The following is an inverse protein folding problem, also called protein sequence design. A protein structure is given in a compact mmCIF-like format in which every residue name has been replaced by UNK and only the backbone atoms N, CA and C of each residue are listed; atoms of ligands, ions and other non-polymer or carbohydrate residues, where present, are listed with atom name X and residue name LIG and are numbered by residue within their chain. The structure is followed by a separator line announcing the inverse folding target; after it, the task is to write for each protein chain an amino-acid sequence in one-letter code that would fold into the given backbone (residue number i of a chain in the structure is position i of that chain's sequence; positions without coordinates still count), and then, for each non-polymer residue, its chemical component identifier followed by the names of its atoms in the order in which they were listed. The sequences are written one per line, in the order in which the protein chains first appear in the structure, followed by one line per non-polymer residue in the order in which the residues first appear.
data_IF_657648823652
#
_entry.id   IF_657648823652
#
_cell.length_a   1.000
_cell.length_b   1.000
_cell.length_c   1.000
_cell.angle_alpha   90.00
_cell.angle_beta   90.00
_cell.angle_gamma   90.00
#
_symmetry.space_group_name_H-M   'P 1'
#
loop_
_entity.id
_entity.type
_entity.pdbx_description
1 polymer ?
#
# COMPACT_ATOMS: atom_id res chain seq x y z
N UNK A 1 11.49 -0.01 -30.53
CA UNK A 1 12.10 1.00 -29.66
C UNK A 1 13.04 2.06 -30.41
N UNK A 2 12.44 3.27 -29.57
CA UNK A 2 12.96 4.41 -30.78
C UNK A 2 14.52 4.70 -30.49
N UNK A 3 14.91 4.02 -30.15
CA UNK A 3 16.36 4.18 -30.04
C UNK A 3 17.29 3.28 -31.48
N UNK A 4 16.41 2.53 -32.08
CA UNK A 4 16.70 2.00 -32.69
C UNK A 4 17.66 0.90 -32.92
N UNK A 5 17.16 0.48 -31.90
CA UNK A 5 18.06 -0.99 -31.32
C UNK A 5 17.80 -2.33 -31.96
N UNK A 6 16.87 -1.94 -33.17
CA UNK A 6 16.61 -2.78 -34.09
C UNK A 6 17.38 -2.60 -35.33
N UNK A 7 18.45 -1.91 -35.39
CA UNK A 7 19.72 -1.76 -36.32
C UNK A 7 20.08 -3.38 -36.89
N UNK A 8 20.04 -3.01 -38.63
CA UNK A 8 20.12 -5.00 -38.84
C UNK A 8 21.46 -5.21 -38.74
N UNK A 9 22.95 -4.55 -38.21
CA UNK A 9 23.90 -5.04 -37.98
C UNK A 9 24.02 -6.16 -36.85
N UNK A 10 23.21 -5.53 -35.63
CA UNK A 10 23.07 -6.06 -34.02
C UNK A 10 21.69 -5.49 -33.28
N UNK A 11 20.52 -6.27 -33.66
CA UNK A 11 18.94 -6.37 -33.03
C UNK A 11 19.16 -6.80 -31.75
N UNK A 12 19.09 -5.83 -30.40
CA UNK A 12 19.06 -6.26 -29.34
C UNK A 12 17.47 -6.02 -29.29
N UNK A 13 17.39 -7.40 -28.86
CA UNK A 13 15.86 -7.94 -28.25
C UNK A 13 15.62 -8.01 -26.66
N UNK A 14 16.59 -8.48 -26.12
CA UNK A 14 17.11 -8.35 -24.96
C UNK A 14 17.00 -7.03 -23.87
N UNK A 15 16.58 -6.61 -23.11
CA UNK A 15 16.92 -5.02 -22.45
C UNK A 15 16.78 -5.86 -21.02
N UNK A 16 18.01 -5.02 -20.49
CA UNK A 16 17.54 -4.97 -18.56
C UNK A 16 16.56 -3.59 -18.45
N UNK A 17 15.85 -4.08 -18.00
CA UNK A 17 14.58 -2.68 -17.80
C UNK A 17 15.06 -2.07 -16.38
N UNK A 18 16.37 -2.52 -15.59
CA UNK A 18 16.42 -2.39 -14.02
C UNK A 18 15.57 -3.15 -13.43
N UNK A 19 15.62 -2.91 -11.95
CA UNK A 19 14.94 -3.56 -10.90
C UNK A 19 14.13 -2.57 -9.43
N UNK A 20 13.37 -3.55 -8.94
CA UNK A 20 13.01 -2.19 -7.70
C UNK A 20 12.94 -3.48 -6.60
N UNK A 21 13.61 -2.76 -5.63
CA UNK A 21 13.39 -3.19 -4.04
C UNK A 21 12.59 -3.36 -3.23
N UNK A 22 11.46 -3.68 -2.35
CA UNK A 22 10.60 -3.61 -1.74
C UNK A 22 10.85 -4.11 0.03
N UNK A 23 11.21 -3.82 0.69
CA UNK A 23 11.43 -4.19 1.80
C UNK A 23 10.30 -3.39 2.73
N UNK A 24 9.79 -4.37 3.84
CA UNK A 24 9.42 -4.19 4.99
C UNK A 24 10.19 -5.05 6.54
N UNK A 25 9.78 -3.75 6.70
CA UNK A 25 10.21 -4.51 8.99
C UNK A 25 8.77 -4.30 9.76
N UNK A 26 8.33 -4.84 10.22
CA UNK A 26 7.44 -4.31 11.62
C UNK A 26 7.66 -5.06 12.90
N UNK A 27 7.38 -4.71 13.89
CA UNK A 27 7.34 -5.15 15.29
C UNK A 27 5.78 -4.75 15.71
N UNK A 28 5.02 -6.18 16.25
CA UNK A 28 3.80 -5.75 16.65
C UNK A 28 3.77 -6.26 18.25
N UNK A 29 3.52 -5.66 19.34
CA UNK A 29 3.05 -5.93 20.43
C UNK A 29 1.96 -6.02 21.06
N UNK A 30 1.31 -7.02 20.85
CA UNK A 30 -0.57 -7.06 21.52
C UNK A 30 -0.54 -8.02 23.04
N UNK A 31 -1.70 -7.22 23.29
CA UNK A 31 -1.82 -7.81 25.05
C UNK A 31 -3.66 -7.90 24.57
N UNK A 32 -4.15 -8.88 25.04
CA UNK A 32 -5.50 -9.65 24.95
C UNK A 32 -6.00 -9.82 26.68
N UNK A 33 -7.05 -9.13 26.98
CA UNK A 33 -7.35 -9.82 28.67
C UNK A 33 -8.88 -9.99 28.70
N UNK A 34 -9.44 -10.49 29.43
CA UNK A 34 -10.89 -10.79 29.90
C UNK A 34 -10.69 -9.85 31.09
N UNK A 35 -11.70 -9.02 31.64
CA UNK A 35 -11.43 -8.11 32.92
C UNK A 35 -13.25 -8.50 32.89
N UNK A 36 -12.97 -8.77 34.03
CA UNK A 36 -14.30 -8.94 34.95
C UNK A 36 -14.99 -7.50 35.90
N UNK A 37 -16.13 -7.32 35.62
CA UNK A 37 -16.41 -5.96 35.88
C UNK A 37 -17.98 -6.70 36.27
N UNK A 38 -18.68 -7.80 36.38
CA UNK A 38 -19.98 -8.25 37.07
C UNK A 38 -20.73 -8.29 36.34
N UNK A 39 -20.53 -8.08 34.96
CA UNK A 39 -21.24 -8.95 33.59
C UNK A 39 -21.33 -10.32 33.47
N UNK A 40 -22.27 -10.50 32.44
CA UNK A 40 -22.59 -12.35 32.53
C UNK A 40 -21.31 -12.82 31.92
N UNK A 41 -20.76 -11.99 31.19
CA UNK A 41 -19.52 -12.43 30.46
C UNK A 41 -18.45 -11.16 31.00
N UNK A 42 -17.28 -11.98 30.69
CA UNK A 42 -16.21 -11.20 30.91
C UNK A 42 -16.01 -9.99 29.58
N UNK A 43 -15.59 -8.72 29.84
CA UNK A 43 -15.41 -7.69 28.70
C UNK A 43 -14.08 -7.91 28.29
N UNK A 44 -14.20 -8.49 27.14
CA UNK A 44 -12.99 -8.56 26.06
C UNK A 44 -12.11 -7.27 25.93
N UNK A 45 -10.72 -7.11 26.41
CA UNK A 45 -10.17 -6.09 25.99
C UNK A 45 -9.06 -6.35 25.47
N UNK A 46 -8.74 -5.44 23.95
CA UNK A 46 -7.60 -5.91 23.53
C UNK A 46 -6.79 -4.31 22.65
N UNK A 47 -5.51 -4.89 23.40
CA UNK A 47 -4.88 -3.30 22.88
C UNK A 47 -3.42 -3.84 22.51
N UNK A 48 -2.38 -3.34 21.79
CA UNK A 48 -1.71 -2.96 20.82
C UNK A 48 -1.15 -1.95 20.19
N UNK A 49 0.59 -2.55 19.62
CA UNK A 49 1.16 -1.11 19.60
C UNK A 49 1.77 -1.98 18.27
N UNK A 50 2.05 -1.09 17.34
CA UNK A 50 2.63 -1.75 16.27
C UNK A 50 4.09 -0.30 15.74
N UNK A 51 5.03 -1.08 15.06
CA UNK A 51 5.73 -0.47 14.18
C UNK A 51 6.26 -0.78 13.18
N UNK A 52 6.56 -0.07 12.25
CA UNK A 52 6.60 -0.43 10.96
C UNK A 52 7.17 0.95 9.65
N UNK A 53 8.52 -0.08 9.14
CA UNK A 53 9.65 0.44 8.55
C UNK A 53 9.05 0.01 6.85
N UNK A 54 8.70 0.99 6.18
CA UNK A 54 8.62 0.45 4.89
C UNK A 54 10.15 0.89 3.83
N UNK A 55 10.58 0.38 2.91
CA UNK A 55 11.43 1.28 1.76
C UNK A 55 10.82 0.80 0.68
N UNK A 56 11.23 1.17 -0.45
CA UNK A 56 11.42 1.04 -1.84
C UNK A 56 12.53 1.51 -2.62
N UNK A 57 13.50 0.82 -3.24
CA UNK A 57 14.32 0.95 -3.90
C UNK A 57 14.16 0.74 -5.37
N UNK A 58 14.63 1.57 -6.34
CA UNK A 58 14.24 1.78 -7.86
C UNK A 58 16.27 1.73 -8.31
N UNK A 59 15.92 0.93 -8.86
CA UNK A 59 17.62 0.69 -9.66
C UNK A 59 17.25 0.75 -11.09
N UNK A 60 18.22 1.27 -12.13
CA UNK A 60 18.22 2.21 -13.50
C UNK A 60 18.02 1.32 -14.30
N UNK A 61 17.49 0.86 -15.57
CA UNK A 61 17.82 -0.36 -16.12
C UNK A 61 18.76 0.25 -17.17
N UNK A 62 19.39 -0.62 -18.59
CA UNK A 62 20.34 0.04 -19.32
C UNK A 62 19.38 0.90 -20.28
N UNK A 63 20.60 2.30 -20.48
CA UNK A 63 20.00 3.45 -21.14
C UNK A 63 19.06 2.95 -22.63
N UNK A 64 19.13 1.86 -23.43
CA UNK A 64 18.52 1.28 -24.53
C UNK A 64 17.34 1.32 -23.78
N UNK A 65 16.71 0.52 -22.86
CA UNK A 65 15.81 0.08 -22.01
C UNK A 65 14.48 1.37 -21.58
N UNK A 66 15.30 2.47 -21.34
CA UNK A 66 14.22 3.98 -21.02
C UNK A 66 14.85 4.80 -21.99
N UNK A 67 15.55 5.08 -22.46
CA UNK A 67 16.00 6.67 -23.38
C UNK A 67 15.38 6.81 -24.62
N UNK A 68 14.46 7.99 -25.00
CA UNK A 68 14.13 8.72 -25.96
C UNK A 68 15.03 8.26 -27.81
N UNK A 69 14.69 7.70 -28.22
CA UNK A 69 15.35 7.56 -29.63
C UNK A 69 15.07 8.03 -31.18
N UNK A 70 16.24 8.47 -31.51
CA UNK A 70 15.28 9.04 -32.96
C UNK A 70 14.29 8.93 -33.89
N UNK A 71 14.27 7.05 -33.50
CA UNK A 71 12.83 7.13 -34.17
C UNK A 71 11.43 7.15 -33.37
N UNK A 72 11.71 7.91 -32.03
CA UNK A 72 10.07 8.13 -31.52
C UNK A 72 9.11 8.99 -32.61
N UNK A 73 9.93 10.13 -33.56
CA UNK A 73 9.29 10.75 -34.35
C UNK A 73 8.38 10.10 -35.26
N UNK A 74 8.96 8.46 -35.31
CA UNK A 74 8.13 7.91 -36.40
C UNK A 74 7.31 6.81 -35.77
N UNK A 75 6.72 7.00 -34.50
CA UNK A 75 5.64 6.51 -33.99
C UNK A 75 6.38 4.90 -33.42
N UNK A 76 7.84 5.30 -33.06
CA UNK A 76 8.01 3.96 -32.06
C UNK A 76 8.53 4.17 -30.76
N UNK A 77 8.38 3.02 -29.99
CA UNK A 77 8.08 3.53 -28.50
C UNK A 77 9.04 3.54 -27.86
N UNK A 78 9.39 4.37 -26.47
CA UNK A 78 10.64 4.65 -25.54
C UNK A 78 11.19 3.71 -25.37
N UNK A 79 12.03 3.44 -24.95
CA UNK A 79 12.86 1.80 -24.36
C UNK A 79 12.37 0.93 -24.84
N UNK A 80 12.32 -0.04 -24.15
CA UNK A 80 12.00 -1.59 -24.36
C UNK A 80 10.07 -1.64 -25.31
N UNK A 81 10.07 -2.55 -25.85
CA UNK A 81 8.20 -2.86 -26.25
C UNK A 81 8.06 -3.36 -25.08
N UNK A 82 7.05 -3.03 -24.54
CA UNK A 82 5.79 -3.68 -23.11
C UNK A 82 6.24 -2.83 -22.34
N UNK A 83 7.22 -2.77 -21.48
CA UNK A 83 7.91 -2.43 -20.11
C UNK A 83 8.97 -1.41 -20.49
N UNK A 84 8.64 0.28 -20.59
CA UNK A 84 9.88 1.03 -20.56
C UNK A 84 10.99 0.56 -19.14
N UNK A 85 11.91 0.63 -19.54
CA UNK A 85 13.18 0.33 -18.02
C UNK A 85 12.90 1.72 -17.29
N UNK A 86 13.38 1.20 -15.93
CA UNK A 86 13.24 3.10 -15.31
C UNK A 86 14.88 3.66 -15.68
N UNK A 87 14.61 4.81 -15.91
CA UNK A 87 15.70 6.23 -15.98
C UNK A 87 15.77 6.48 -14.50
N UNK A 88 17.74 6.53 -14.56
CA UNK A 88 18.37 7.51 -13.72
C UNK A 88 17.47 8.58 -13.00
N UNK A 89 16.25 9.04 -13.86
CA UNK A 89 15.85 10.01 -12.74
C UNK A 89 14.71 9.41 -11.86
N UNK A 90 14.37 8.57 -11.77
CA UNK A 90 13.72 7.55 -10.79
C UNK A 90 14.38 6.85 -9.74
N UNK A 91 15.91 6.55 -10.05
CA UNK A 91 17.14 6.02 -9.14
C UNK A 91 16.73 6.42 -7.92
N UNK A 92 16.37 5.81 -6.78
CA UNK A 92 16.86 6.17 -5.43
C UNK A 92 16.19 4.99 -4.28
N UNK A 93 15.83 5.84 -3.44
CA UNK A 93 15.84 4.60 -1.92
C UNK A 93 14.83 5.76 -1.76
N UNK A 94 13.36 5.25 -1.51
CA UNK A 94 11.76 5.64 -0.73
C UNK A 94 11.69 5.25 0.55
N UNK A 95 11.74 5.87 1.73
CA UNK A 95 11.64 5.06 2.73
C UNK A 95 10.73 5.75 3.79
N UNK A 96 9.32 5.22 4.36
CA UNK A 96 8.54 5.82 5.68
C UNK A 96 8.37 4.63 6.56
N UNK A 97 8.56 5.40 7.53
CA UNK A 97 8.01 4.88 9.47
C UNK A 97 6.89 5.47 9.21
N UNK A 98 5.74 4.13 10.31
CA UNK A 98 4.44 4.67 11.25
C UNK A 98 4.82 3.70 11.97
N UNK A 99 3.80 4.36 13.44
CA UNK A 99 3.74 3.53 14.53
C UNK A 99 2.39 3.88 14.82
N UNK A 100 1.80 2.86 15.33
CA UNK A 100 0.03 2.69 15.43
C UNK A 100 0.10 2.09 16.52
N UNK A 101 -1.28 2.44 17.54
CA UNK A 101 -1.60 2.01 18.39
C UNK A 101 -2.88 1.51 18.52
N UNK A 102 -3.72 0.29 19.34
CA UNK A 102 -5.02 0.44 19.40
C UNK A 102 -5.58 -0.31 20.52
N UNK A 103 -7.08 0.05 21.04
CA UNK A 103 -7.52 -0.54 21.61
C UNK A 103 -9.05 -0.96 21.45
N UNK A 104 -9.47 -2.41 21.96
CA UNK A 104 -10.55 -2.52 21.34
C UNK A 104 -11.34 -2.98 22.42
N UNK A 105 -12.30 -3.11 22.59
CA UNK A 105 -13.64 -3.45 24.00
C UNK A 105 -14.75 -4.53 23.54
N UNK A 106 -14.95 -5.40 23.88
CA UNK A 106 -16.19 -6.30 23.73
C UNK A 106 -16.85 -7.09 24.47
N UNK A 107 -17.99 -6.67 24.89
CA UNK A 107 -18.39 -6.90 26.02
C UNK A 107 -20.13 -7.48 25.58
N UNK A 108 -20.36 -8.39 26.23
CA UNK A 108 -21.93 -9.10 26.40
C UNK A 108 -22.68 -7.82 27.32
N UNK A 109 -23.97 -6.88 26.83
CA UNK A 109 -24.32 -6.09 27.94
C UNK A 109 -25.40 -6.89 28.41
N UNK A 110 -26.17 -7.48 28.04
CA UNK A 110 -27.00 -8.24 28.40
C UNK A 110 -26.31 -10.00 27.94
N UNK A 111 -27.06 -11.28 28.28
CA UNK A 111 -26.77 -12.16 27.50
C UNK A 111 -26.94 -12.36 26.17
N UNK A 112 -28.37 -11.71 25.34
CA UNK A 112 -28.56 -11.61 24.07
C UNK A 112 -27.74 -10.67 23.31
N UNK A 113 -27.21 -9.31 24.11
CA UNK A 113 -26.54 -7.99 23.50
C UNK A 113 -25.51 -7.88 23.67
N UNK A 114 -24.78 -8.66 21.91
CA UNK A 114 -23.05 -8.05 22.43
C UNK A 114 -22.71 -6.03 21.73
N UNK A 115 -21.89 -5.71 22.43
CA UNK A 115 -21.06 -4.20 21.76
C UNK A 115 -19.56 -4.56 21.99
N UNK A 116 -19.30 -4.32 20.93
CA UNK A 116 -17.66 -3.87 20.48
C UNK A 116 -17.41 -2.61 19.87
N UNK A 117 -16.28 -1.64 20.30
CA UNK A 117 -15.91 -0.58 20.00
C UNK A 117 -14.36 -0.77 19.97
N UNK A 118 -13.59 -0.30 19.17
CA UNK A 118 -12.25 -0.30 19.25
C UNK A 118 -11.85 1.36 18.31
N UNK A 119 -10.96 1.48 18.61
CA UNK A 119 -10.20 2.87 17.77
C UNK A 119 -8.35 2.39 17.63
N UNK A 120 -8.25 2.82 16.82
CA UNK A 120 -6.90 2.69 16.26
C UNK A 120 -6.26 3.95 16.27
N UNK A 121 -5.06 4.92 16.67
CA UNK A 121 -4.56 5.51 16.01
C UNK A 121 -3.17 5.55 15.48
N UNK A 122 -2.67 5.66 14.18
CA UNK A 122 -1.60 5.61 13.36
C UNK A 122 -1.04 7.14 12.71
N UNK A 123 0.48 6.62 12.88
CA UNK A 123 1.59 8.32 12.53
C UNK A 123 2.17 7.54 11.55
N UNK A 124 2.45 8.65 10.30
CA UNK A 124 3.03 8.04 9.44
C UNK A 124 4.50 9.31 9.23
N UNK A 125 5.33 9.11 9.11
CA UNK A 125 6.58 10.00 9.03
C UNK A 125 6.38 10.86 7.28
N UNK A 126 5.55 10.48 6.53
CA UNK A 126 5.94 11.26 5.38
C UNK A 126 4.09 11.72 5.50
N UNK A 127 2.90 11.61 5.46
CA UNK A 127 2.21 12.58 5.32
C UNK A 127 0.86 12.97 6.74
N UNK A 128 1.53 12.50 8.01
CA UNK A 128 0.93 12.69 9.64
C UNK A 128 0.12 11.69 10.06
N UNK A 129 -0.87 12.05 10.82
CA UNK A 129 -1.64 11.09 11.30
C UNK A 129 -3.39 10.81 11.16
N UNK A 130 -3.55 9.60 11.39
CA UNK A 130 -4.88 9.25 11.10
C UNK A 130 -5.21 8.59 12.44
N UNK A 131 -6.85 9.03 12.64
CA UNK A 131 -7.38 8.07 14.12
C UNK A 131 -8.93 7.29 13.46
N UNK A 132 -8.97 5.98 13.05
CA UNK A 132 -9.45 4.80 12.47
C UNK A 132 -10.66 4.30 14.00
N UNK A 133 -11.78 4.71 13.64
CA UNK A 133 -12.41 3.66 14.53
C UNK A 133 -13.91 2.52 14.22
N UNK A 134 -14.44 1.67 15.06
CA UNK A 134 -15.20 0.72 14.66
C UNK A 134 -16.26 0.74 15.70
N UNK A 135 -17.66 0.54 15.36
CA UNK A 135 -18.21 0.06 16.30
C UNK A 135 -19.19 -0.91 15.87
N UNK A 136 -19.35 -1.94 16.77
CA UNK A 136 -19.97 -3.47 16.25
C UNK A 136 -21.19 -3.54 17.27
N UNK A 137 -22.75 -4.13 17.09
CA UNK A 137 -23.29 -4.63 17.99
C UNK A 137 -24.02 -5.58 17.31
N UNK A 138 -24.24 -6.64 17.89
CA UNK A 138 -25.27 -8.13 17.88
C UNK A 138 -26.06 -8.25 18.82
N UNK A 139 -27.09 -8.31 18.10
CA UNK A 139 -28.88 -8.99 19.07
C UNK A 139 -28.66 -10.41 18.87
N UNK A 140 -28.66 -10.72 19.50
CA UNK A 140 -29.75 -12.88 19.49
C UNK A 140 -31.27 -12.48 19.78
N UNK A 141 -31.74 -12.15 18.95
CA UNK A 141 -33.55 -12.19 18.59
C UNK A 141 -34.04 -13.87 19.83
N UNK A 142 -33.42 -14.70 19.21
CA UNK A 142 -33.36 -16.05 19.60
C UNK A 142 -32.49 -17.12 19.26
N UNK A 143 -32.89 -18.61 19.39
CA UNK A 143 -31.61 -19.08 18.84
C UNK A 143 -31.33 -19.26 17.73
N UNK A 144 -31.99 -19.23 16.50
CA UNK A 144 -31.84 -19.16 15.34
C UNK A 144 -31.93 -18.02 14.50
N UNK A 145 -32.02 -16.67 14.80
CA UNK A 145 -32.17 -15.60 14.39
C UNK A 145 -30.89 -14.56 15.30
N UNK A 146 -29.70 -14.18 14.67
CA UNK A 146 -29.08 -12.41 15.17
C UNK A 146 -29.20 -11.61 14.47
N UNK A 147 -29.44 -10.65 14.87
CA UNK A 147 -29.42 -9.35 14.42
C UNK A 147 -27.99 -8.79 14.11
N UNK A 148 -26.88 -8.12 13.18
CA UNK A 148 -25.69 -7.69 13.50
C UNK A 148 -25.68 -6.40 13.02
N UNK A 149 -24.75 -5.40 13.30
CA UNK A 149 -24.85 -3.61 12.24
C UNK A 149 -23.22 -3.31 13.20
N UNK A 150 -22.76 -2.74 12.25
CA UNK A 150 -21.29 -2.30 11.97
C UNK A 150 -21.25 -1.50 11.52
N UNK A 151 -20.18 0.03 12.31
CA UNK A 151 -19.86 1.41 11.16
C UNK A 151 -18.40 1.29 11.71
N UNK A 152 -18.05 1.47 10.71
CA UNK A 152 -16.64 1.38 11.16
C UNK A 152 -15.70 3.05 9.62
N UNK A 153 -14.36 3.35 10.16
CA UNK A 153 -13.84 4.34 9.62
C UNK A 153 -12.93 3.68 8.81
N UNK A 154 -12.22 3.75 7.84
CA UNK A 154 -11.19 3.33 7.10
C UNK A 154 -9.88 4.12 6.50
N UNK A 155 -8.86 4.20 6.87
CA UNK A 155 -7.91 4.81 6.16
C UNK A 155 -6.54 3.94 5.21
N UNK A 156 -6.33 4.12 4.24
CA UNK A 156 -5.34 3.01 3.87
C UNK A 156 -3.96 4.06 2.74
N UNK A 157 -3.35 4.61 3.58
CA UNK A 157 -1.95 4.75 3.01
C UNK A 157 -1.47 4.13 1.68
N UNK A 158 -1.01 5.05 0.46
CA UNK A 158 -0.36 4.54 -0.69
C UNK A 158 1.43 3.90 0.03
N UNK A 159 1.53 2.75 -1.25
CA UNK A 159 2.34 2.24 -0.47
C UNK A 159 3.78 3.55 -0.82
N UNK A 160 4.91 3.28 -0.25
CA UNK A 160 6.02 4.17 -0.78
C UNK A 160 6.24 4.11 -2.26
N UNK A 161 6.29 3.20 -2.66
CA UNK A 161 6.67 2.58 -4.66
C UNK A 161 5.30 3.67 -5.07
N UNK A 162 3.93 3.85 -4.72
CA UNK A 162 2.81 4.03 -5.49
C UNK A 162 3.25 5.65 -5.25
N UNK A 163 3.83 5.94 -4.28
CA UNK A 163 4.48 7.53 -3.77
C UNK A 163 5.31 8.26 -4.86
N UNK A 164 6.18 7.33 -4.87
CA UNK A 164 7.19 7.67 -5.60
C UNK A 164 7.87 7.18 -6.63
N UNK A 165 6.85 6.15 -7.55
CA UNK A 165 7.42 6.16 -8.75
C UNK A 165 6.95 7.00 -10.02
N UNK A 166 7.91 7.74 -11.17
CA UNK A 166 7.53 8.26 -11.65
C UNK A 166 7.07 7.65 -12.78
N UNK A 167 6.21 7.84 -13.64
CA UNK A 167 5.65 6.94 -14.52
C UNK A 167 5.52 8.02 -16.25
N UNK A 168 6.93 7.58 -17.34
CA UNK A 168 6.72 8.47 -18.01
C UNK A 168 5.60 7.79 -19.37
N UNK A 169 4.88 8.50 -19.76
CA UNK A 169 3.20 7.76 -20.66
C UNK A 169 3.88 8.74 -21.96
N UNK A 170 4.24 8.21 -22.90
CA UNK A 170 4.67 9.04 -23.96
C UNK A 170 2.98 8.65 -24.84
N UNK A 171 2.16 10.15 -24.82
CA UNK A 171 0.96 10.23 -25.72
C UNK A 171 1.19 11.42 -26.66
N UNK A 172 0.31 10.52 -27.79
CA UNK A 172 0.32 11.22 -28.89
C UNK A 172 -0.67 12.36 -29.11
N UNK A 173 -0.39 14.01 -29.31
CA UNK A 173 -1.33 15.01 -29.21
C UNK A 173 -0.74 15.46 -30.45
N UNK A 174 -1.58 15.52 -31.55
CA UNK A 174 -1.87 16.29 -32.37
C UNK A 174 -1.20 15.56 -33.81
N UNK A 175 -0.57 14.71 -33.71
CA UNK A 175 0.41 13.65 -34.16
C UNK A 175 1.83 13.64 -33.66
N UNK A 176 2.14 14.43 -32.71
CA UNK A 176 3.39 14.46 -32.00
C UNK A 176 3.90 13.57 -30.86
N UNK A 177 4.56 13.03 -30.67
CA UNK A 177 4.52 12.61 -29.47
C UNK A 177 5.14 13.27 -28.13
N UNK A 178 4.60 13.25 -27.17
CA UNK A 178 4.82 14.44 -26.07
C UNK A 178 5.38 13.67 -24.83
#
# INVERSE_FOLDING_TARGET
PSMGALNAEQPNNAFENGSYIQLEKSFNADLVKGLDFGLDEEVNFATGFEWRQESFEIISGEQASWEQGPLASQGFSVGSHGFAGFSPESQGISARQSIAAYVDVEAYITEDFLLGAAVRYEDFSSFGSTVNYKLTAQYSVNDELSLRASHSTGFRAPTVGQANVVNTQTSLVNGELI
#
